data_IF_831730617814
#
_entry.id   IF_831730617814
#
_cell.length_a   1.000
_cell.length_b   1.000
_cell.length_c   1.000
_cell.angle_alpha   90.00
_cell.angle_beta   90.00
_cell.angle_gamma   90.00
#
_symmetry.space_group_name_H-M   'P 1'
#
loop_
_entity.id
_entity.type
_entity.pdbx_description
1 polymer ?
#
# COMPACT_ATOMS: atom_id res chain seq x y z
N UNK A 1 2.22 14.05 -18.24
CA UNK A 1 1.12 13.85 -17.77
C UNK A 1 1.20 12.79 -16.76
N UNK A 2 0.39 11.96 -16.56
CA UNK A 2 -0.02 10.74 -15.49
C UNK A 2 -0.86 9.58 -15.26
N UNK A 3 -1.37 8.59 -14.91
CA UNK A 3 -2.01 7.60 -15.00
C UNK A 3 -2.29 6.80 -13.45
N UNK A 4 -3.72 6.48 -13.57
CA UNK A 4 -4.31 5.59 -12.81
C UNK A 4 -4.69 4.32 -13.10
N UNK A 5 -4.65 3.05 -12.75
CA UNK A 5 -5.56 2.08 -13.02
C UNK A 5 -6.23 1.79 -11.77
N UNK A 6 -7.41 1.25 -12.28
CA UNK A 6 -8.52 0.70 -11.22
C UNK A 6 -9.13 -0.36 -11.93
N UNK A 7 -9.81 -1.23 -11.50
CA UNK A 7 -10.63 -2.40 -11.56
C UNK A 7 -11.47 -2.48 -10.50
N UNK A 8 -13.10 -2.37 -11.20
CA UNK A 8 -13.96 -2.84 -10.42
C UNK A 8 -14.08 -4.41 -10.17
N UNK A 9 -13.82 -4.68 -8.76
CA UNK A 9 -13.42 -6.69 -8.32
C UNK A 9 -14.46 -7.33 -8.91
N UNK A 10 -15.80 -7.09 -8.51
CA UNK A 10 -16.80 -7.98 -8.57
C UNK A 10 -16.82 -8.25 -10.05
N UNK A 11 -17.02 -7.23 -11.14
CA UNK A 11 -17.12 -7.60 -12.57
C UNK A 11 -15.80 -8.65 -13.43
N UNK A 12 -14.68 -8.16 -12.51
CA UNK A 12 -13.70 -8.98 -12.90
C UNK A 12 -13.32 -10.11 -12.50
N UNK A 13 -13.62 -10.50 -11.55
CA UNK A 13 -14.18 -12.21 -10.57
C UNK A 13 -15.18 -12.45 -11.51
N UNK A 14 -16.05 -11.62 -11.68
CA UNK A 14 -17.48 -12.49 -12.97
C UNK A 14 -16.90 -13.07 -14.16
N UNK A 15 -15.65 -11.97 -15.00
CA UNK A 15 -15.40 -12.07 -16.20
C UNK A 15 -14.18 -13.22 -16.09
N UNK A 16 -13.69 -12.90 -15.55
CA UNK A 16 -12.31 -13.88 -15.35
C UNK A 16 -11.89 -14.75 -14.67
N UNK A 17 -12.36 -14.56 -12.90
CA UNK A 17 -12.41 -15.03 -11.73
C UNK A 17 -11.60 -14.72 -11.28
N UNK A 18 -10.93 -15.21 -10.24
CA UNK A 18 -9.35 -14.15 -9.30
C UNK A 18 -8.51 -14.03 -9.41
N UNK A 19 -7.96 -15.30 -10.52
CA UNK A 19 -6.39 -14.85 -11.59
C UNK A 19 -6.67 -13.95 -12.44
N UNK A 20 -7.83 -13.01 -12.65
CA UNK A 20 -8.37 -11.67 -13.21
C UNK A 20 -7.49 -10.68 -12.56
N UNK A 21 -7.23 -10.54 -11.46
CA UNK A 21 -6.33 -9.88 -9.92
C UNK A 21 -5.13 -9.72 -10.35
N UNK A 22 -4.42 -8.68 -10.13
CA UNK A 22 -3.23 -8.56 -10.74
C UNK A 22 -2.59 -8.71 -8.72
N UNK A 23 -3.22 -8.30 -7.49
CA UNK A 23 -2.72 -8.78 -6.28
C UNK A 23 -3.11 -9.95 -6.04
N UNK A 24 -3.70 -10.72 -6.46
CA UNK A 24 -3.65 -12.18 -6.14
C UNK A 24 -2.57 -13.16 -7.01
N UNK A 25 -1.84 -12.43 -7.93
CA UNK A 25 -0.63 -12.60 -8.53
C UNK A 25 0.49 -13.06 -7.55
N UNK A 26 0.39 -12.34 -6.14
CA UNK A 26 0.94 -11.92 -4.90
C UNK A 26 0.88 -12.30 -3.92
N UNK A 27 -0.52 -12.61 -3.53
CA UNK A 27 -0.95 -12.56 -2.39
C UNK A 27 -1.93 -13.61 -2.55
N UNK A 28 -2.26 -14.45 -1.65
CA UNK A 28 -3.34 -15.88 -1.26
C UNK A 28 -4.29 -14.92 -0.58
N UNK A 29 -5.73 -14.98 -0.93
CA UNK A 29 -6.94 -14.29 -0.11
C UNK A 29 -7.23 -15.16 0.79
N UNK A 30 -7.88 -14.71 1.87
CA UNK A 30 -8.78 -15.30 3.13
C UNK A 30 -9.88 -15.06 2.92
N UNK A 31 -10.78 -16.11 3.31
CA UNK A 31 -12.28 -15.72 3.32
C UNK A 31 -12.96 -13.89 3.75
N UNK A 32 -12.00 -13.54 4.41
CA UNK A 32 -11.94 -12.38 5.07
C UNK A 32 -12.00 -11.26 3.66
N UNK A 33 -11.25 -11.57 2.64
CA UNK A 33 -11.35 -10.84 1.58
C UNK A 33 -12.79 -10.66 0.72
N UNK A 34 -13.39 -11.31 0.94
CA UNK A 34 -14.86 -11.73 -0.26
C UNK A 34 -16.01 -10.73 0.02
N UNK A 35 -15.55 -9.66 1.21
CA UNK A 35 -16.73 -8.78 1.36
C UNK A 35 -15.87 -7.38 0.83
N UNK A 36 -14.60 -7.12 1.01
CA UNK A 36 -13.51 -6.26 0.05
C UNK A 36 -13.76 -6.48 -1.59
N UNK A 37 -13.53 -7.76 -2.17
CA UNK A 37 -13.61 -8.16 -3.20
C UNK A 37 -15.15 -8.08 -3.98
N UNK A 38 -16.20 -8.14 -3.23
CA UNK A 38 -17.82 -7.77 -3.76
C UNK A 38 -17.76 -6.04 -3.85
N UNK A 39 -17.38 -5.12 -3.17
CA UNK A 39 -17.00 -3.65 -2.88
C UNK A 39 -15.73 -2.75 -3.59
N UNK A 40 -15.32 -3.57 -3.86
CA UNK A 40 -14.02 -3.16 -4.28
C UNK A 40 -13.37 -2.65 -5.58
N UNK A 41 -12.34 -1.56 -5.70
CA UNK A 41 -11.29 -1.36 -7.16
C UNK A 41 -9.77 -2.09 -6.49
N UNK A 42 -9.42 -2.57 -7.46
CA UNK A 42 -8.39 -3.05 -6.89
C UNK A 42 -7.50 -1.98 -7.84
N UNK A 43 -6.63 -1.08 -7.18
CA UNK A 43 -5.47 0.01 -7.64
C UNK A 43 -4.42 -0.28 -8.19
N UNK A 44 -3.46 0.15 -9.06
CA UNK A 44 -2.45 0.05 -9.81
C UNK A 44 -1.95 0.13 -11.09
N UNK A 45 -0.16 0.15 -10.96
CA UNK A 45 -0.07 0.87 -12.05
C UNK A 45 0.01 2.19 -12.33
N UNK A 46 0.47 2.92 -10.90
CA UNK A 46 0.15 4.73 -11.15
C UNK A 46 1.66 4.62 -11.86
N UNK A 47 1.53 6.13 -12.78
CA UNK A 47 2.55 6.62 -13.04
C UNK A 47 2.38 7.98 -13.20
N UNK A 48 3.70 8.62 -12.99
CA UNK A 48 3.37 10.54 -13.28
C UNK A 48 5.08 10.44 -14.16
N UNK A 49 4.65 11.01 -15.29
CA UNK A 49 6.27 11.35 -16.33
C UNK A 49 6.80 12.75 -15.34
N UNK A 50 7.99 12.19 -15.70
CA UNK A 50 9.25 12.79 -14.89
C UNK A 50 8.94 14.38 -14.58
N UNK A 51 8.82 15.04 -16.30
CA UNK A 51 8.33 16.32 -16.55
C UNK A 51 7.66 16.72 -15.17
N UNK A 52 6.59 16.18 -14.73
CA UNK A 52 5.55 16.34 -13.60
C UNK A 52 6.02 16.33 -11.89
N UNK A 53 7.29 15.39 -12.24
CA UNK A 53 7.71 15.30 -10.78
C UNK A 53 7.69 16.08 -9.50
N UNK A 54 7.71 16.53 -8.32
CA UNK A 54 7.64 17.59 -7.44
C UNK A 54 6.03 18.51 -7.39
N UNK A 55 5.52 17.85 -8.25
CA UNK A 55 4.06 18.42 -8.67
C UNK A 55 3.04 18.22 -7.61
N UNK A 56 1.54 18.84 -7.77
CA UNK A 56 0.58 18.53 -7.16
C UNK A 56 -0.18 17.02 -8.51
N UNK A 57 0.79 16.47 -9.28
CA UNK A 57 0.33 15.44 -9.85
C UNK A 57 -0.25 14.53 -9.54
N UNK A 58 -0.11 14.03 -9.00
CA UNK A 58 -0.30 12.89 -8.07
C UNK A 58 -1.99 12.76 -6.86
N UNK A 59 -2.02 13.77 -6.02
CA UNK A 59 -2.92 14.38 -6.34
C UNK A 59 -4.10 15.19 -6.90
N UNK A 60 -3.96 15.42 -7.96
CA UNK A 60 -5.15 15.32 -9.29
C UNK A 60 -5.77 14.03 -9.74
N UNK A 61 -4.61 12.91 -9.77
CA UNK A 61 -4.66 11.56 -9.74
C UNK A 61 -6.28 10.98 -9.07
N UNK A 62 -5.94 11.58 -7.63
CA UNK A 62 -6.60 10.87 -6.52
C UNK A 62 -7.59 11.72 -6.41
N UNK A 63 -7.44 13.43 -6.79
CA UNK A 63 -9.41 13.69 -7.31
C UNK A 63 -10.05 12.64 -8.15
N UNK A 64 -9.24 12.81 -9.19
CA UNK A 64 -10.04 11.56 -10.29
C UNK A 64 -10.83 10.46 -9.57
N UNK A 65 -9.66 9.72 -9.20
CA UNK A 65 -10.34 8.57 -8.19
C UNK A 65 -11.70 8.78 -7.18
N UNK A 66 -11.38 10.30 -6.44
CA UNK A 66 -12.71 10.51 -5.36
C UNK A 66 -14.01 10.88 -6.20
N UNK A 67 -13.87 11.46 -7.43
CA UNK A 67 -14.89 11.56 -8.34
C UNK A 67 -15.95 10.38 -8.49
N UNK A 68 -14.92 9.55 -8.82
CA UNK A 68 -15.58 8.25 -9.64
C UNK A 68 -16.50 7.78 -8.70
N UNK A 69 -15.46 7.78 -7.65
CA UNK A 69 -16.25 6.79 -5.71
C UNK A 69 -17.23 7.55 -5.11
N UNK A 70 -17.71 9.51 -5.64
CA UNK A 70 -18.87 10.05 -5.10
C UNK A 70 -19.78 9.94 -6.57
N UNK A 71 -19.74 8.81 -7.44
CA UNK A 71 -20.50 8.86 -8.44
C UNK A 71 -20.98 7.05 -8.52
N UNK A 72 -19.98 6.54 -7.80
CA UNK A 72 -20.33 4.79 -7.53
C UNK A 72 -20.04 4.49 -6.01
N UNK A 73 -21.32 4.95 -5.21
CA UNK A 73 -21.43 4.80 -3.85
C UNK A 73 -21.10 3.07 -3.85
N UNK A 74 -21.38 2.19 -4.53
CA UNK A 74 -21.62 0.94 -4.51
C UNK A 74 -19.19 0.34 -3.77
N UNK A 75 -18.64 1.24 -4.42
CA UNK A 75 -17.21 0.75 -3.65
C UNK A 75 -17.21 1.75 -2.72
N UNK A 76 -16.73 0.42 -2.14
CA UNK A 76 -16.23 0.73 -0.61
C UNK A 76 -15.13 1.11 -0.44
N UNK A 77 -14.24 0.50 -0.98
CA UNK A 77 -12.62 -0.41 -0.87
C UNK A 77 -12.06 -0.04 -1.73
N UNK A 78 -10.95 0.46 -2.01
CA UNK A 78 -9.87 0.69 -2.21
C UNK A 78 -8.72 -0.37 -2.07
N UNK A 79 -8.26 -1.16 -2.69
CA UNK A 79 -7.00 -2.18 -2.28
C UNK A 79 -5.50 -2.15 -3.69
N UNK A 80 -4.77 -2.40 -3.03
CA UNK A 80 -3.59 -2.93 -4.23
C UNK A 80 -2.33 -3.11 -3.54
N UNK A 81 -1.60 -3.88 -4.35
CA UNK A 81 0.14 -3.38 -3.84
C UNK A 81 0.51 -2.04 -4.16
N UNK A 82 1.09 -1.88 -3.15
CA UNK A 82 2.32 -0.82 -2.72
C UNK A 82 3.84 -1.03 -2.81
N UNK A 83 4.77 -0.75 -4.00
CA UNK A 83 5.67 -1.05 -3.69
C UNK A 83 7.26 -0.53 -2.62
N UNK A 84 7.92 -1.04 -2.41
CA UNK A 84 9.08 0.00 -1.67
C UNK A 84 10.20 -0.70 -2.58
N UNK A 85 10.78 0.15 -3.42
CA UNK A 85 11.89 -0.13 -4.09
C UNK A 85 12.75 -1.02 -3.34
N UNK A 86 13.89 -1.84 -4.63
CA UNK A 86 14.48 -2.51 -3.79
C UNK A 86 15.83 -1.91 -4.30
N UNK A 87 15.48 -0.93 -4.58
CA UNK A 87 16.74 0.31 -4.77
C UNK A 87 17.25 0.68 -3.20
N UNK A 88 16.30 0.76 -2.16
CA UNK A 88 16.24 1.17 -0.95
C UNK A 88 17.48 0.07 -0.38
N UNK A 89 17.88 0.39 0.95
CA UNK A 89 18.69 -0.14 1.40
C UNK A 89 18.22 -1.11 2.28
N UNK A 90 18.07 -2.40 2.39
CA UNK A 90 17.70 -3.04 3.19
C UNK A 90 16.84 -2.97 4.97
N UNK A 91 18.15 -2.07 5.65
CA UNK A 91 17.64 -1.52 6.82
C UNK A 91 16.46 -0.70 6.69
N UNK A 92 16.14 0.49 5.35
CA UNK A 92 15.28 1.27 5.06
C UNK A 92 13.89 0.38 4.93
N UNK A 93 13.86 -0.75 4.37
CA UNK A 93 12.82 -1.19 3.94
C UNK A 93 12.47 -2.12 5.15
N UNK A 94 13.28 -2.52 6.05
CA UNK A 94 12.61 -3.19 7.35
C UNK A 94 12.01 -1.84 8.14
N UNK A 95 12.73 -0.46 8.27
CA UNK A 95 12.10 0.25 9.20
C UNK A 95 10.88 0.89 8.69
N UNK A 96 10.98 1.02 7.49
CA UNK A 96 9.42 1.55 6.42
C UNK A 96 8.65 -0.15 6.88
N UNK A 97 8.58 -1.10 6.79
CA UNK A 97 8.08 -2.08 7.62
C UNK A 97 7.42 -2.70 8.66
N UNK A 98 8.81 -2.19 9.60
CA UNK A 98 8.50 -2.62 10.92
C UNK A 98 7.54 -1.17 11.60
N UNK A 99 7.21 0.10 10.91
CA UNK A 99 6.88 1.14 11.71
C UNK A 99 5.16 0.98 10.66
N UNK A 100 4.87 0.43 9.45
CA UNK A 100 3.57 0.60 8.85
C UNK A 100 2.63 -0.71 9.55
N UNK A 101 3.29 -1.86 10.29
CA UNK A 101 2.61 -2.96 10.59
C UNK A 101 2.48 -2.74 11.98
N UNK A 102 3.27 -1.59 12.74
CA UNK A 102 2.79 -1.23 13.66
C UNK A 102 1.74 -0.54 13.84
N UNK A 103 1.67 0.64 13.07
CA UNK A 103 0.05 1.89 13.06
C UNK A 103 -0.50 1.78 12.24
N UNK A 104 -0.41 0.60 11.15
CA UNK A 104 -1.33 -0.07 10.37
C UNK A 104 -1.69 -1.51 10.06
N UNK A 105 -1.85 -1.80 11.26
CA UNK A 105 -2.13 -3.43 11.57
C UNK A 105 -3.26 -4.09 10.31
N UNK A 106 -3.39 -4.92 9.61
CA UNK A 106 -4.26 -5.88 9.50
C UNK A 106 -5.19 -6.24 10.43
N UNK A 107 -6.37 -6.06 10.38
CA UNK A 107 -7.67 -6.06 11.72
C UNK A 107 -7.61 -7.92 11.69
N UNK A 108 -7.75 -8.20 10.16
CA UNK A 108 -8.05 -9.47 10.33
C UNK A 108 -6.67 -10.19 8.90
N UNK A 109 -6.75 -11.64 9.02
CA UNK A 109 -5.48 -12.17 8.46
C UNK A 109 -6.23 -12.23 7.12
N UNK A 110 -6.45 -11.42 6.07
CA UNK A 110 -7.62 -11.15 5.09
C UNK A 110 -6.26 -11.12 3.86
N UNK A 111 -5.16 -11.12 3.76
CA UNK A 111 -4.49 -11.79 3.07
C UNK A 111 -3.46 -12.51 3.33
N UNK A 112 -2.14 -13.08 2.25
CA UNK A 112 -1.08 -13.50 2.75
C UNK A 112 -0.21 -13.36 1.70
N UNK A 113 1.25 -13.10 1.82
CA UNK A 113 1.74 -12.80 0.74
C UNK A 113 2.49 -14.77 0.56
N UNK A 114 2.67 -14.77 -0.86
CA UNK A 114 2.61 -16.11 -1.78
C UNK A 114 4.59 -15.77 -1.59
N UNK A 115 5.49 -14.64 -1.49
CA UNK A 115 6.54 -14.25 -1.54
C UNK A 115 7.04 -13.30 -0.29
N UNK A 116 6.69 -14.29 1.44
CA UNK A 116 6.48 -13.26 2.28
C UNK A 116 8.00 -12.40 2.35
N UNK A 117 8.18 -11.23 2.72
CA UNK A 117 9.63 -10.57 3.26
C UNK A 117 10.06 -11.24 4.07
N UNK A 118 11.56 -11.53 4.34
CA UNK A 118 12.10 -11.91 4.79
C UNK A 118 12.82 -10.70 6.39
N UNK A 119 11.83 -11.03 7.16
CA UNK A 119 11.76 -9.55 7.84
C UNK A 119 12.84 -9.54 9.24
N UNK A 120 14.07 -8.81 8.96
CA UNK A 120 14.81 -8.85 10.45
C UNK A 120 14.04 -7.94 11.33
N UNK A 121 12.87 -8.23 11.58
CA UNK A 121 11.62 -7.32 12.03
C UNK A 121 11.40 -6.76 13.67
N UNK A 122 12.29 -7.72 14.55
CA UNK A 122 12.37 -8.00 16.07
C UNK A 122 13.07 -6.45 16.34
N UNK A 123 14.30 -6.47 15.35
CA UNK A 123 15.03 -5.20 15.70
C UNK A 123 14.93 -3.84 15.90
N UNK A 124 14.35 -3.72 14.79
CA UNK A 124 13.58 -2.54 13.99
C UNK A 124 12.22 -1.94 14.70
N UNK A 125 11.18 -3.35 15.16
CA UNK A 125 9.97 -2.88 16.20
C UNK A 125 10.24 -2.54 17.43
N UNK A 126 11.85 -2.41 18.09
CA UNK A 126 12.19 -1.26 18.87
C UNK A 126 12.54 -0.12 18.81
N UNK A 127 12.89 0.49 17.43
CA UNK A 127 13.25 1.44 16.81
C UNK A 127 12.17 2.44 17.54
N UNK A 128 10.57 1.99 17.12
CA UNK A 128 9.46 2.44 17.46
C UNK A 128 9.10 2.30 18.90
N UNK A 129 8.20 3.27 19.64
CA UNK A 129 7.53 3.30 21.02
C UNK A 129 6.28 2.59 21.02
N UNK A 130 5.52 2.30 19.77
CA UNK A 130 3.82 2.18 19.28
C UNK A 130 2.87 2.88 20.16
N UNK A 131 3.42 4.10 21.06
CA UNK A 131 2.39 5.22 21.44
C UNK A 131 1.73 6.43 21.33
N UNK A 132 2.67 6.94 20.25
CA UNK A 132 2.86 8.04 19.33
C UNK A 132 3.12 8.19 18.54
N UNK A 133 2.01 7.82 17.15
CA UNK A 133 2.04 8.19 16.29
C UNK A 133 3.39 9.51 15.07
N UNK A 134 3.14 10.74 15.96
CA UNK A 134 3.74 11.40 15.36
C UNK A 134 4.97 11.54 15.83
N UNK A 135 5.94 11.21 17.27
CA UNK A 135 6.62 10.85 17.89
C UNK A 135 7.44 9.84 16.86
N UNK A 136 6.72 8.55 16.81
CA UNK A 136 7.40 7.84 15.78
C UNK A 136 7.66 7.66 14.23
N UNK A 137 6.81 8.45 13.48
CA UNK A 137 6.74 9.47 12.16
C UNK A 137 7.99 10.06 12.17
N UNK A 138 8.02 10.91 13.19
CA UNK A 138 9.46 11.67 13.08
C UNK A 138 11.14 10.78 13.50
N UNK A 139 11.02 10.08 14.57
CA UNK A 139 11.99 9.07 14.58
C UNK A 139 12.29 8.23 13.01
N UNK A 140 11.37 8.07 12.46
CA UNK A 140 11.17 7.01 11.17
C UNK A 140 12.21 7.97 10.38
N UNK A 141 10.93 9.12 9.61
CA UNK A 141 11.96 10.39 8.95
C UNK A 141 13.50 10.25 9.35
N UNK A 142 13.92 10.54 10.48
CA UNK A 142 15.38 11.05 10.80
C UNK A 142 16.31 9.58 10.57
N UNK A 143 15.68 8.30 11.00
CA UNK A 143 16.31 7.15 10.22
C UNK A 143 16.56 6.89 8.98
N UNK A 144 15.26 7.16 8.05
CA UNK A 144 15.61 7.01 6.79
C UNK A 144 16.46 8.41 6.44
N UNK A 145 16.74 9.42 6.77
CA UNK A 145 17.50 10.35 6.41
C UNK A 145 18.71 10.05 6.47
N UNK A 146 19.37 9.68 7.73
CA UNK A 146 20.65 8.76 7.94
C UNK A 146 20.95 7.80 7.01
N UNK A 147 19.74 7.25 6.16
CA UNK A 147 20.07 6.28 5.19
C UNK A 147 20.41 6.56 3.65
N UNK A 148 19.89 8.06 3.68
CA UNK A 148 19.85 9.15 2.15
C UNK A 148 18.55 8.53 1.67
N UNK A 149 17.12 8.10 2.44
CA UNK A 149 16.34 7.48 2.09
C UNK A 149 15.42 8.20 2.02
N UNK A 150 14.10 8.37 1.94
CA UNK A 150 12.73 9.01 2.23
C UNK A 150 12.07 7.78 2.52
N UNK A 151 10.72 8.11 3.32
CA UNK A 151 9.19 7.70 2.79
C UNK A 151 8.88 7.65 1.51
N UNK A 152 8.49 6.53 0.97
CA UNK A 152 7.95 6.50 -0.21
C UNK A 152 6.51 6.91 -0.53
N UNK A 153 6.48 7.79 -1.17
CA UNK A 153 4.90 9.04 -1.53
C UNK A 153 3.88 8.53 -1.13
N UNK A 154 3.78 7.27 -2.01
CA UNK A 154 2.70 6.13 -2.17
C UNK A 154 1.63 5.94 -0.70
N UNK A 155 3.12 5.29 0.11
CA UNK A 155 2.60 5.01 1.64
C UNK A 155 2.18 6.24 2.47
N UNK A 156 2.72 7.00 2.12
CA UNK A 156 2.13 8.27 2.99
C UNK A 156 0.84 8.77 3.10
N UNK A 157 0.84 9.09 1.21
CA UNK A 157 -0.93 9.29 0.86
C UNK A 157 -1.44 8.25 1.03
N UNK A 158 -1.29 7.26 1.26
CA UNK A 158 -2.30 6.19 1.52
C UNK A 158 -2.51 6.14 2.97
N UNK A 159 -1.87 6.55 3.81
CA UNK A 159 -1.95 6.44 5.50
C UNK A 159 -2.29 7.80 5.55
N UNK A 160 -2.64 8.76 4.61
CA UNK A 160 -3.01 10.20 5.38
C UNK A 160 -4.33 10.28 4.34
N UNK A 161 -4.94 9.71 3.38
CA UNK A 161 -6.07 9.36 2.94
C UNK A 161 -7.45 9.34 3.49
N UNK A 162 -6.84 8.26 4.42
CA UNK A 162 -8.60 7.82 5.25
C UNK A 162 -8.64 8.51 6.70
N UNK A 163 -9.28 8.61 7.44
CA UNK A 163 -9.63 8.54 9.16
C UNK A 163 -9.01 7.22 9.79
N UNK A 164 -8.41 7.78 11.00
CA UNK A 164 -7.59 6.65 11.77
C UNK A 164 -8.37 5.27 11.64
N UNK A 165 -7.42 4.06 11.56
CA UNK A 165 -7.89 2.74 11.26
C UNK A 165 -8.92 2.58 9.75
N UNK A 166 -9.19 3.54 9.06
CA UNK A 166 -9.89 3.09 7.92
C UNK A 166 -8.47 2.95 6.37
N UNK A 167 -7.14 2.85 7.35
CA UNK A 167 -6.04 1.90 6.61
C UNK A 167 -5.56 0.78 6.73
N UNK A 168 -5.48 -0.36 6.31
CA UNK A 168 -4.82 -1.26 6.96
C UNK A 168 -3.35 -1.95 5.70
N UNK A 169 -2.43 -2.15 5.98
CA UNK A 169 -1.23 -3.05 5.86
C UNK A 169 -1.78 -4.55 5.76
N UNK A 170 -1.99 -5.20 4.58
CA UNK A 170 -2.27 -6.96 4.70
C UNK A 170 -1.48 -7.40 5.04
N UNK A 171 -0.25 -7.36 4.29
CA UNK A 171 0.80 -8.27 4.34
C UNK A 171 2.24 -7.46 3.31
N UNK A 172 3.36 -8.07 3.99
CA UNK A 172 4.41 -7.72 3.13
C UNK A 172 5.16 -8.84 2.75
N UNK A 173 5.41 -8.27 1.17
CA UNK A 173 6.13 -9.71 0.34
C UNK A 173 6.81 -9.14 -0.53
N UNK A 174 7.83 -9.98 -1.01
CA UNK A 174 8.43 -9.51 -2.22
C UNK A 174 7.86 -9.86 -3.74
N UNK A 175 7.96 -8.71 -4.96
CA UNK A 175 7.57 -9.30 -6.09
C UNK A 175 8.33 -9.57 -6.88
N UNK A 176 8.87 -10.55 -7.21
CA UNK A 176 9.93 -11.12 -7.87
C UNK A 176 9.76 -10.83 -9.92
N UNK A 177 9.18 -10.44 -9.77
CA UNK A 177 8.45 -9.61 -11.62
C UNK A 177 9.24 -8.23 -11.97
N UNK A 178 9.31 -7.60 -10.73
CA UNK A 178 9.38 -6.41 -10.51
C UNK A 178 10.68 -5.87 -9.84
N UNK A 179 11.37 -7.06 -9.10
CA UNK A 179 12.16 -6.89 -8.18
C UNK A 179 12.41 -5.70 -7.05
N UNK A 180 10.96 -6.44 -6.39
CA UNK A 180 10.42 -5.02 -4.97
C UNK A 180 10.32 -5.74 -3.91
#
# INVERSE_FOLDING_TARGET
>A
VGAYRFIPTAEQLARKGINGLYTHTLFDYGQQMEHVLAQGLELGRSFIQPAYWGRRSLDYLWQGIGAFLARHPQYRYLFGPVSISAGLPLAARDLLIAFYRLYFPASVPAARSRHPYPASLPQHLQQFSGQDYHADLTRLKALLDNLGCAIPTLYKQYSELCEPGGVEFLDFGTDPAFAD
#
